data_IF_213896519812
#
_entry.id   IF_213896519812
#
_cell.length_a   1.000
_cell.length_b   1.000
_cell.length_c   1.000
_cell.angle_alpha   90.00
_cell.angle_beta   90.00
_cell.angle_gamma   90.00
#
_symmetry.space_group_name_H-M   'P 1'
#
loop_
_entity.id
_entity.type
_entity.pdbx_description
1 polymer ?
#
# COMPACT_ATOMS: atom_id res chain seq x y z
N UNK A 1 10.09 0.76 -25.94
CA UNK A 1 10.76 -0.13 -26.37
C UNK A 1 9.63 -1.51 -26.45
N UNK A 2 10.27 -1.78 -27.60
CA UNK A 2 9.46 -3.50 -27.73
C UNK A 2 10.67 -4.26 -27.47
N UNK A 3 10.30 -5.15 -26.28
CA UNK A 3 11.32 -6.36 -25.69
C UNK A 3 11.77 -7.38 -26.31
N UNK A 4 10.44 -7.78 -27.42
CA UNK A 4 10.91 -8.54 -28.67
C UNK A 4 12.05 -8.20 -29.74
N UNK A 5 12.22 -6.81 -30.15
CA UNK A 5 13.47 -6.26 -30.60
C UNK A 5 14.59 -6.52 -29.93
N UNK A 6 14.67 -6.99 -28.70
CA UNK A 6 16.13 -7.19 -28.19
C UNK A 6 16.63 -8.51 -28.39
N UNK A 7 17.71 -8.85 -28.78
CA UNK A 7 17.91 -10.36 -28.75
C UNK A 7 17.65 -10.89 -26.90
N UNK A 8 17.47 -12.41 -26.80
CA UNK A 8 17.75 -12.69 -25.17
C UNK A 8 16.74 -12.52 -24.58
N UNK A 9 15.87 -10.88 -25.04
CA UNK A 9 14.48 -10.58 -24.04
C UNK A 9 13.59 -11.31 -24.30
N UNK A 10 13.00 -11.27 -23.16
CA UNK A 10 11.38 -12.31 -23.16
C UNK A 10 10.26 -10.78 -22.32
N UNK A 11 9.16 -10.89 -23.02
CA UNK A 11 8.17 -10.22 -22.67
C UNK A 11 7.68 -10.56 -21.18
N UNK A 12 8.09 -11.42 -20.64
CA UNK A 12 7.22 -12.78 -19.25
C UNK A 12 8.06 -13.23 -18.89
N UNK A 13 8.67 -13.40 -17.59
CA UNK A 13 8.66 -15.07 -17.19
C UNK A 13 7.65 -15.92 -17.10
N UNK A 14 6.21 -15.54 -17.06
CA UNK A 14 5.07 -16.27 -16.89
C UNK A 14 4.24 -16.33 -17.94
N UNK A 15 4.25 -16.43 -19.56
CA UNK A 15 3.63 -16.21 -20.38
C UNK A 15 1.96 -16.86 -20.24
N UNK A 16 2.14 -18.11 -19.41
CA UNK A 16 0.60 -18.73 -19.54
C UNK A 16 0.27 -18.03 -18.55
N UNK A 17 0.51 -17.58 -17.66
CA UNK A 17 -0.29 -17.11 -16.00
C UNK A 17 -0.48 -15.42 -16.98
N UNK A 18 -0.32 -14.55 -17.63
CA UNK A 18 -0.31 -13.36 -18.41
C UNK A 18 -1.15 -13.59 -18.67
N UNK A 19 -1.49 -14.97 -19.91
CA UNK A 19 -2.73 -15.22 -20.88
C UNK A 19 -4.16 -15.56 -20.22
N UNK A 20 -3.98 -16.11 -18.73
CA UNK A 20 -5.04 -16.81 -18.19
C UNK A 20 -5.58 -14.95 -16.77
N UNK A 21 -4.68 -14.36 -16.85
CA UNK A 21 -5.06 -13.08 -16.51
C UNK A 21 -5.66 -12.21 -17.59
N UNK A 22 -5.04 -11.99 -18.82
CA UNK A 22 -5.71 -11.37 -19.97
C UNK A 22 -7.33 -12.10 -20.48
N UNK A 23 -7.62 -13.54 -20.13
CA UNK A 23 -8.59 -14.05 -20.25
C UNK A 23 -9.72 -13.53 -19.29
N UNK A 24 -9.27 -13.50 -18.19
CA UNK A 24 -9.85 -13.19 -16.76
C UNK A 24 -10.21 -11.90 -16.70
N UNK A 25 -9.67 -10.67 -17.16
CA UNK A 25 -9.88 -9.42 -17.38
C UNK A 25 -10.97 -9.45 -18.62
N UNK A 26 -10.88 -10.47 -20.00
CA UNK A 26 -12.01 -10.28 -20.91
C UNK A 26 -13.10 -10.43 -20.62
N UNK A 27 -13.13 -11.61 -19.56
CA UNK A 27 -14.52 -12.25 -19.10
C UNK A 27 -15.07 -11.58 -18.01
N UNK A 28 -14.68 -10.70 -17.39
CA UNK A 28 -14.95 -9.90 -16.36
C UNK A 28 -15.72 -8.36 -17.00
N UNK A 29 -14.76 -7.78 -17.95
CA UNK A 29 -15.63 -6.65 -19.27
C UNK A 29 -16.63 -7.37 -19.79
N UNK A 30 -16.60 -8.12 -20.65
CA UNK A 30 -18.06 -9.25 -20.87
C UNK A 30 -19.25 -9.20 -20.32
N UNK A 31 -18.78 -9.72 -19.13
CA UNK A 31 -20.32 -10.14 -17.73
C UNK A 31 -20.41 -8.52 -17.92
N UNK A 32 -19.33 -7.80 -17.15
CA UNK A 32 -20.21 -6.54 -17.43
C UNK A 32 -20.66 -5.73 -18.08
N UNK A 33 -20.52 -5.84 -19.54
CA UNK A 33 -21.18 -5.35 -20.50
C UNK A 33 -22.82 -6.07 -20.63
N UNK A 34 -22.56 -6.75 -20.20
CA UNK A 34 -23.99 -7.69 -20.28
C UNK A 34 -24.92 -7.40 -19.27
N UNK A 35 -24.05 -7.28 -17.84
CA UNK A 35 -24.68 -6.94 -16.99
C UNK A 35 -25.66 -5.33 -17.49
N UNK A 36 -24.83 -4.07 -17.91
CA UNK A 36 -25.36 -2.71 -17.86
C UNK A 36 -26.45 -3.13 -19.57
N UNK A 37 -26.10 -4.04 -20.10
CA UNK A 37 -27.21 -4.54 -21.05
C UNK A 37 -28.74 -4.60 -20.70
N UNK A 38 -28.58 -5.61 -19.96
CA UNK A 38 -29.69 -6.01 -18.67
C UNK A 38 -30.61 -4.60 -18.27
N UNK A 39 -29.55 -4.12 -17.29
CA UNK A 39 -30.25 -2.46 -16.66
C UNK A 39 -30.91 -1.80 -17.77
N UNK A 40 -30.36 -1.69 -19.40
CA UNK A 40 -30.64 -1.01 -20.07
C UNK A 40 -32.28 -1.33 -20.49
N UNK A 41 -32.27 -3.06 -21.15
CA UNK A 41 -33.53 -3.30 -21.47
C UNK A 41 -34.74 -3.63 -20.49
N UNK A 42 -34.09 -3.91 -19.27
CA UNK A 42 -35.39 -3.46 -17.77
C UNK A 42 -36.04 -2.58 -17.16
N UNK A 43 -35.33 -1.12 -17.59
CA UNK A 43 -35.33 0.19 -17.22
C UNK A 43 -35.21 1.17 -18.36
N UNK A 44 -34.82 0.71 -19.17
CA UNK A 44 -34.05 1.81 -20.13
C UNK A 44 -33.51 2.81 -20.11
N UNK A 45 -32.83 3.26 -21.57
CA UNK A 45 -31.21 4.02 -21.18
C UNK A 45 -31.31 5.18 -20.29
N UNK A 46 -32.44 5.80 -20.76
CA UNK A 46 -32.50 7.74 -20.03
C UNK A 46 -32.26 7.50 -18.62
N UNK A 47 -33.05 6.37 -17.83
CA UNK A 47 -33.28 6.22 -16.45
C UNK A 47 -31.89 5.32 -16.03
N UNK A 48 -31.12 4.53 -16.55
CA UNK A 48 -29.84 3.88 -16.52
C UNK A 48 -28.91 5.28 -16.16
N UNK A 49 -28.51 5.78 -17.33
CA UNK A 49 -27.69 6.58 -17.53
C UNK A 49 -27.97 8.29 -16.24
N UNK A 50 -28.92 8.19 -16.04
CA UNK A 50 -29.90 9.39 -15.03
C UNK A 50 -29.20 9.01 -13.60
N UNK A 51 -29.33 7.69 -13.35
CA UNK A 51 -28.67 7.70 -12.13
C UNK A 51 -27.60 7.31 -12.11
N UNK A 52 -26.59 6.70 -13.28
CA UNK A 52 -24.75 6.49 -13.06
C UNK A 52 -24.41 8.13 -13.10
N UNK A 53 -25.09 9.13 -13.68
CA UNK A 53 -24.63 10.43 -13.35
C UNK A 53 -25.21 10.84 -11.92
N UNK A 54 -26.51 10.69 -11.08
CA UNK A 54 -26.68 10.88 -10.21
C UNK A 54 -25.50 10.37 -8.74
N UNK A 55 -24.85 9.16 -9.10
CA UNK A 55 -24.47 7.99 -8.30
C UNK A 55 -23.04 8.89 -8.33
N UNK A 56 -22.61 9.78 -8.90
CA UNK A 56 -21.26 10.70 -9.27
C UNK A 56 -21.64 11.85 -8.61
N UNK A 57 -22.78 12.47 -8.97
CA UNK A 57 -23.44 13.77 -8.29
C UNK A 57 -23.57 13.51 -6.55
N UNK A 58 -23.68 12.21 -6.09
CA UNK A 58 -24.04 12.36 -4.79
C UNK A 58 -22.43 12.47 -4.15
N UNK A 59 -21.77 11.52 -4.89
CA UNK A 59 -20.21 11.23 -4.08
C UNK A 59 -19.46 12.59 -4.54
N UNK A 60 -20.04 13.67 -4.93
CA UNK A 60 -19.17 15.43 -5.40
C UNK A 60 -19.85 16.35 -4.17
N UNK A 61 -21.34 16.03 -3.80
CA UNK A 61 -21.92 16.64 -2.89
C UNK A 61 -21.35 16.39 -1.53
N UNK A 62 -21.32 14.95 -1.44
CA UNK A 62 -20.43 14.65 0.29
C UNK A 62 -19.02 14.82 0.47
N UNK A 63 -18.19 15.04 -0.70
CA UNK A 63 -16.82 15.69 -0.84
C UNK A 63 -16.69 17.03 -0.53
N UNK A 64 -17.71 17.94 -0.84
CA UNK A 64 -17.73 19.19 -1.11
C UNK A 64 -18.50 20.05 0.52
N UNK A 65 -19.11 18.61 0.86
CA UNK A 65 -19.33 19.13 2.53
C UNK A 65 -18.52 18.97 3.21
N UNK A 66 -17.91 17.61 3.33
CA UNK A 66 -16.49 17.53 3.65
C UNK A 66 -15.24 18.77 3.86
N UNK A 67 -15.32 19.39 2.82
CA UNK A 67 -14.22 19.98 2.82
C UNK A 67 -14.73 21.31 3.14
N UNK A 68 -16.11 21.63 3.48
CA UNK A 68 -16.51 23.05 4.24
C UNK A 68 -16.41 22.54 5.77
N UNK A 69 -16.72 21.52 5.90
CA UNK A 69 -16.46 20.71 7.37
C UNK A 69 -14.67 21.62 8.03
N UNK A 70 -13.69 20.39 6.96
CA UNK A 70 -12.80 21.27 6.82
C UNK A 70 -12.42 22.37 7.07
N UNK A 71 -12.60 22.97 6.13
CA UNK A 71 -12.30 24.60 6.28
C UNK A 71 -13.11 25.31 7.45
N UNK A 72 -13.51 25.03 7.97
CA UNK A 72 -14.41 25.43 9.63
C UNK A 72 -13.67 24.85 10.60
N UNK A 73 -12.85 23.97 10.59
CA UNK A 73 -11.80 22.99 11.42
C UNK A 73 -10.67 23.84 11.30
N UNK A 74 -10.12 24.35 10.30
CA UNK A 74 -9.19 24.92 10.55
C UNK A 74 -9.42 26.24 10.52
N UNK A 75 -10.07 26.91 10.85
CA UNK A 75 -10.67 28.18 10.51
C UNK A 75 -10.36 29.17 9.59
N UNK A 76 -10.30 27.98 7.83
CA UNK A 76 -10.05 28.87 6.61
C UNK A 76 -8.62 29.04 6.13
N UNK A 77 -7.49 28.24 7.25
CA UNK A 77 -6.07 28.30 6.69
C UNK A 77 -5.90 27.19 5.69
N UNK A 78 -4.87 27.78 5.16
CA UNK A 78 -4.89 26.60 3.70
C UNK A 78 -3.41 25.41 4.68
N UNK A 79 -4.30 23.79 4.51
CA UNK A 79 -3.18 22.68 5.06
C UNK A 79 -2.41 22.78 3.98
N UNK A 80 -0.98 22.32 4.57
CA UNK A 80 0.34 22.15 4.27
C UNK A 80 0.85 20.38 4.87
N UNK A 81 1.63 20.04 4.18
CA UNK A 81 2.38 18.91 4.36
C UNK A 81 3.75 18.84 3.53
N UNK A 82 4.28 18.45 3.59
CA UNK A 82 5.81 18.02 3.10
C UNK A 82 6.19 16.42 3.90
N UNK A 83 6.70 15.81 3.10
CA UNK A 83 7.29 14.30 3.49
C UNK A 83 8.08 13.78 2.04
N UNK A 84 9.30 13.32 3.13
CA UNK A 84 9.95 12.69 1.95
C UNK A 84 10.33 11.64 1.37
N UNK A 85 10.59 11.05 0.21
CA UNK A 85 10.61 9.93 -0.15
C UNK A 85 12.39 9.53 0.45
N UNK A 86 12.47 7.98 0.65
CA UNK A 86 14.35 7.78 0.95
C UNK A 86 15.06 8.11 0.62
N UNK A 87 15.42 8.95 -1.21
CA UNK A 87 16.43 9.44 -1.27
C UNK A 87 16.64 11.11 -1.36
N UNK A 88 15.21 11.59 -0.56
CA UNK A 88 15.58 12.67 -0.08
C UNK A 88 14.83 14.15 -1.07
N UNK A 89 14.13 12.72 -2.32
CA UNK A 89 12.95 14.03 -2.89
C UNK A 89 11.36 14.15 -2.18
N UNK A 90 11.25 15.63 -2.13
CA UNK A 90 10.53 15.88 -1.48
C UNK A 90 8.92 15.48 -2.29
N UNK A 91 7.87 15.37 -1.40
CA UNK A 91 6.35 15.43 -1.64
C UNK A 91 5.79 16.75 -1.18
N UNK A 92 5.62 17.69 -1.40
CA UNK A 92 4.68 19.16 -1.17
C UNK A 92 3.06 18.63 -1.48
N UNK A 93 2.61 18.93 -0.48
CA UNK A 93 0.76 19.58 -1.33
C UNK A 93 0.55 20.73 0.21
N UNK A 94 0.07 21.78 -0.98
CA UNK A 94 -1.12 22.46 0.28
C UNK A 94 -2.05 22.34 -0.87
N UNK A 95 -3.24 22.54 0.50
CA UNK A 95 -4.95 22.40 0.17
C UNK A 95 -5.67 23.61 0.17
N UNK A 96 -6.21 24.28 -0.58
CA UNK A 96 -6.92 25.47 -0.33
C UNK A 96 -8.65 25.05 -0.27
N UNK A 97 -9.30 25.75 0.49
CA UNK A 97 -11.04 25.42 -0.25
C UNK A 97 -11.57 26.44 0.18
N UNK A 98 -12.34 26.34 -0.40
CA UNK A 98 -13.50 27.66 -0.98
C UNK A 98 -14.57 27.26 0.13
N UNK A 99 -14.70 28.27 1.15
CA UNK A 99 -15.96 27.72 1.98
C UNK A 99 -17.63 27.91 1.65
N UNK A 100 -17.79 28.27 0.48
CA UNK A 100 -19.50 28.58 -0.04
C UNK A 100 -19.50 27.41 -0.84
N UNK A 101 -18.85 26.85 -1.97
CA UNK A 101 -19.18 25.69 -3.05
C UNK A 101 -18.60 24.83 -2.45
N UNK A 102 -17.09 24.66 -1.20
CA UNK A 102 -16.64 23.68 -1.00
C UNK A 102 -15.48 22.87 -2.30
N UNK A 103 -15.06 23.70 -3.37
CA UNK A 103 -13.76 23.34 -4.00
C UNK A 103 -12.53 23.25 -3.20
N UNK A 104 -11.42 22.82 -4.01
CA UNK A 104 -10.16 22.49 -3.29
C UNK A 104 -9.20 22.93 -4.36
N UNK A 105 -8.13 23.10 -3.88
CA UNK A 105 -7.38 22.65 -5.30
C UNK A 105 -5.98 22.54 -4.50
N UNK A 106 -5.80 21.19 -4.61
CA UNK A 106 -4.88 20.33 -4.08
C UNK A 106 -3.72 20.56 -4.78
N UNK A 107 -2.82 21.44 -4.46
CA UNK A 107 -1.74 22.02 -5.19
C UNK A 107 -0.09 21.35 -4.45
N UNK A 108 0.40 20.56 -5.60
CA UNK A 108 1.80 19.38 -5.29
C UNK A 108 2.77 20.39 -5.81
N UNK A 109 2.95 22.08 -6.13
CA UNK A 109 4.12 22.67 -5.96
C UNK A 109 5.36 22.73 -4.65
N UNK A 110 6.38 22.02 -5.68
CA UNK A 110 7.44 22.02 -4.60
C UNK A 110 7.85 20.56 -4.73
N UNK A 111 7.18 19.86 -5.24
CA UNK A 111 7.60 18.41 -5.32
C UNK A 111 8.43 18.43 -5.81
N UNK A 112 9.97 17.51 -6.01
CA UNK A 112 11.09 17.03 -6.74
C UNK A 112 11.03 16.33 -8.00
N UNK A 113 11.96 16.97 -8.37
CA UNK A 113 12.32 16.01 -10.16
C UNK A 113 11.51 15.10 -9.95
N UNK A 114 11.40 14.58 -11.28
CA UNK A 114 11.35 12.97 -11.41
C UNK A 114 12.94 11.95 -11.01
N UNK A 115 12.60 11.16 -10.85
CA UNK A 115 13.96 10.26 -9.96
C UNK A 115 14.37 9.50 -11.14
N UNK A 116 15.54 9.79 -11.30
CA UNK A 116 16.37 8.31 -11.92
C UNK A 116 16.23 6.97 -11.46
N UNK A 117 15.21 6.12 -11.46
CA UNK A 117 15.22 5.15 -11.14
C UNK A 117 13.11 4.65 -10.96
N UNK A 118 12.60 3.57 -10.77
CA UNK A 118 11.32 3.42 -11.18
C UNK A 118 10.20 4.02 -10.38
N UNK A 119 10.23 4.23 -9.05
CA UNK A 119 9.48 5.09 -7.99
C UNK A 119 8.56 6.31 -8.31
N UNK A 120 8.98 6.73 -9.78
CA UNK A 120 8.04 8.14 -10.86
C UNK A 120 6.40 7.43 -10.71
N UNK A 121 5.70 8.02 -10.15
CA UNK A 121 4.44 7.70 -10.24
C UNK A 121 3.66 9.01 -11.45
N UNK A 122 2.80 8.23 -12.43
CA UNK A 122 2.04 9.33 -13.33
C UNK A 122 0.83 9.56 -12.50
N UNK A 123 -0.06 10.45 -13.18
CA UNK A 123 -0.51 11.60 -12.48
C UNK A 123 -1.88 10.92 -12.19
N UNK A 124 -2.51 9.36 -12.98
CA UNK A 124 -3.50 8.37 -12.41
C UNK A 124 -3.36 8.10 -10.99
N UNK A 125 -1.73 7.57 -10.56
CA UNK A 125 -1.66 7.56 -9.23
C UNK A 125 -1.80 8.56 -8.22
N UNK A 126 -1.66 9.54 -8.34
CA UNK A 126 -2.17 11.07 -7.48
C UNK A 126 -3.51 11.44 -7.32
N UNK A 127 -4.15 10.73 -8.51
CA UNK A 127 -5.48 10.95 -8.43
C UNK A 127 -6.35 10.69 -7.52
N UNK A 128 -5.63 8.99 -8.38
CA UNK A 128 -6.40 7.44 -7.28
C UNK A 128 -5.85 7.59 -5.95
N UNK A 129 -4.98 8.28 -5.15
CA UNK A 129 -4.21 8.40 -3.96
C UNK A 129 -5.61 9.81 -3.26
N UNK A 130 -5.60 10.78 -3.69
CA UNK A 130 -6.65 11.97 -3.63
C UNK A 130 -8.03 11.69 -3.63
N UNK A 131 -8.55 10.42 -4.44
CA UNK A 131 -9.78 9.74 -4.32
C UNK A 131 -9.72 9.32 -2.86
N UNK A 132 -8.86 7.94 -2.69
CA UNK A 132 -8.74 6.92 -1.21
C UNK A 132 -8.81 8.06 -0.34
N UNK A 133 -7.88 9.24 -0.42
CA UNK A 133 -7.95 9.91 0.97
C UNK A 133 -9.07 10.66 1.01
N UNK A 134 -9.50 11.07 0.13
CA UNK A 134 -11.14 11.98 0.42
C UNK A 134 -12.44 10.74 0.70
N UNK A 135 -12.34 9.65 0.15
CA UNK A 135 -13.12 8.28 0.97
C UNK A 135 -13.14 7.99 2.39
N UNK A 136 -11.56 7.90 2.47
CA UNK A 136 -11.69 7.87 3.99
C UNK A 136 -11.63 8.72 4.71
N UNK A 137 -12.04 9.99 4.45
CA UNK A 137 -12.52 11.34 5.42
C UNK A 137 -14.25 11.34 5.37
N UNK A 138 -14.62 11.07 4.61
CA UNK A 138 -15.94 10.31 4.13
C UNK A 138 -16.80 10.02 4.72
N UNK A 139 -17.40 10.30 6.02
CA UNK A 139 -17.87 9.32 7.38
C UNK A 139 -19.59 8.57 6.59
N UNK A 140 -20.13 9.10 5.39
CA UNK A 140 -21.01 8.76 4.70
C UNK A 140 -21.03 7.41 3.51
N UNK A 141 -21.42 6.49 4.11
CA UNK A 141 -21.63 5.29 3.01
C UNK A 141 -21.72 6.15 1.07
N UNK A 142 -21.21 6.69 0.65
CA UNK A 142 -20.92 7.08 -0.79
C UNK A 142 -20.06 5.85 -2.00
N UNK A 143 -20.28 5.68 -2.72
CA UNK A 143 -19.65 4.64 -3.68
C UNK A 143 -18.42 5.53 -4.41
N UNK A 144 -17.22 4.75 -4.31
CA UNK A 144 -16.00 4.97 -4.38
C UNK A 144 -16.04 5.51 -6.37
N UNK A 145 -16.24 6.82 -6.88
CA UNK A 145 -16.33 6.91 -8.44
C UNK A 145 -15.47 8.46 -8.28
N UNK A 146 -15.59 8.78 -10.04
CA UNK A 146 -15.19 10.21 -10.08
C UNK A 146 -15.65 11.29 -9.86
N UNK A 147 -17.02 11.39 -8.88
CA UNK A 147 -17.65 12.19 -8.12
C UNK A 147 -17.07 13.05 -7.28
N UNK A 148 -16.34 11.82 -6.69
CA UNK A 148 -15.09 12.37 -5.54
C UNK A 148 -13.81 13.05 -5.46
N UNK A 149 -13.64 13.46 -6.93
CA UNK A 149 -12.44 13.87 -7.49
C UNK A 149 -12.83 15.67 -8.29
N UNK A 150 -14.21 15.36 -8.49
CA UNK A 150 -14.80 16.25 -9.85
C UNK A 150 -14.94 18.18 -8.51
N UNK A 151 -14.92 18.22 -7.20
CA UNK A 151 -14.51 19.46 -7.08
C UNK A 151 -13.67 19.79 -6.88
N UNK A 152 -12.13 18.90 -6.97
CA UNK A 152 -10.83 19.35 -6.78
C UNK A 152 -10.31 19.65 -7.86
N UNK A 153 -9.49 21.03 -7.93
CA UNK A 153 -8.45 21.07 -9.08
C UNK A 153 -7.12 20.51 -8.34
N UNK A 154 -6.50 19.45 -8.98
CA UNK A 154 -5.67 18.93 -8.88
C UNK A 154 -4.20 19.89 -9.33
N UNK A 155 -3.07 20.25 -8.83
CA UNK A 155 -2.05 21.12 -9.47
C UNK A 155 -0.68 20.31 -8.98
N UNK A 156 -0.10 19.89 -10.64
CA UNK A 156 1.12 18.98 -10.52
C UNK A 156 2.40 19.81 -11.03
N UNK A 157 3.45 20.24 -11.23
CA UNK A 157 4.64 20.72 -11.94
C UNK A 157 4.83 19.23 -12.72
N UNK A 158 5.37 19.91 -14.11
CA UNK A 158 5.55 18.76 -14.90
C UNK A 158 7.38 18.84 -14.65
N UNK A 159 7.54 16.93 -15.66
CA UNK A 159 8.33 16.95 -15.00
C UNK A 159 9.34 16.52 -13.76
N UNK A 160 8.18 16.45 -13.08
CA UNK A 160 8.49 15.85 -11.49
C UNK A 160 8.19 14.30 -10.85
N UNK A 161 7.80 13.83 -9.58
CA UNK A 161 8.02 12.65 -9.01
C UNK A 161 6.31 12.10 -9.25
N UNK A 162 5.51 13.12 -9.76
CA UNK A 162 4.01 12.95 -9.73
C UNK A 162 3.25 13.38 -10.84
N UNK A 163 4.18 13.54 -12.06
CA UNK A 163 3.88 13.63 -13.41
C UNK A 163 4.77 13.59 -13.89
N UNK A 164 5.48 12.26 -14.42
CA UNK A 164 7.11 12.44 -14.91
C UNK A 164 6.92 12.44 -16.42
N UNK A 165 7.96 12.50 -17.14
CA UNK A 165 8.19 12.56 -18.65
C UNK A 165 7.70 11.10 -18.87
N UNK A 166 7.53 11.27 -20.43
CA UNK A 166 6.92 9.51 -20.44
C UNK A 166 8.13 8.66 -20.68
N UNK A 167 8.90 9.22 -20.56
CA UNK A 167 10.75 8.11 -20.78
C UNK A 167 11.04 7.26 -18.99
N UNK A 168 9.96 8.46 -18.54
CA UNK A 168 10.54 7.67 -17.02
C UNK A 168 9.93 6.07 -16.59
N UNK A 169 10.78 5.61 -15.69
CA UNK A 169 10.20 4.25 -15.01
C UNK A 169 9.48 4.85 -13.69
N UNK A 170 8.09 3.58 -14.42
CA UNK A 170 7.16 4.27 -13.59
C UNK A 170 6.38 2.72 -12.35
N UNK A 171 7.47 1.77 -12.65
CA UNK A 171 6.96 0.36 -12.05
C UNK A 171 6.88 0.51 -10.35
N UNK A 172 7.74 0.80 -9.81
CA UNK A 172 7.09 1.25 -8.40
C UNK A 172 6.64 2.57 -8.05
N UNK A 173 5.94 3.15 -8.53
CA UNK A 173 5.28 4.52 -8.36
C UNK A 173 4.00 4.25 -7.66
N UNK A 174 3.26 3.22 -8.31
CA UNK A 174 1.85 2.44 -7.26
C UNK A 174 2.29 1.89 -6.19
N UNK A 175 3.61 1.08 -5.72
CA UNK A 175 3.88 0.43 -4.55
C UNK A 175 4.81 1.00 -3.68
N UNK A 176 5.11 2.58 -4.34
CA UNK A 176 6.03 3.07 -3.26
C UNK A 176 5.72 4.88 -2.76
N UNK A 177 5.50 5.63 -4.23
CA UNK A 177 5.13 7.11 -4.25
C UNK A 177 3.18 7.24 -3.75
N UNK A 178 2.71 6.14 -4.22
CA UNK A 178 1.48 6.32 -3.78
C UNK A 178 1.30 6.29 -2.42
N UNK A 179 2.00 5.93 -1.51
CA UNK A 179 1.85 5.15 0.05
C UNK A 179 1.97 6.69 0.82
N UNK A 180 3.08 7.91 -0.19
CA UNK A 180 3.85 8.90 0.12
C UNK A 180 2.71 10.24 -0.05
N UNK A 181 2.21 9.39 -1.05
CA UNK A 181 0.67 10.84 -1.40
C UNK A 181 -0.01 10.82 -0.25
N UNK A 182 -0.75 9.51 -0.06
CA UNK A 182 -1.86 9.51 1.02
C UNK A 182 -1.15 9.86 2.76
N UNK A 183 -0.08 9.55 3.06
CA UNK A 183 0.88 10.02 4.03
C UNK A 183 1.29 11.98 3.93
N UNK A 184 1.11 12.19 2.78
CA UNK A 184 1.28 13.66 3.13
C UNK A 184 -0.09 14.51 2.91
N UNK A 185 -1.01 13.74 2.04
CA UNK A 185 -2.45 14.09 1.89
C UNK A 185 -3.21 14.41 4.06
N UNK A 186 -2.38 12.74 4.34
CA UNK A 186 -3.03 12.42 5.32
C UNK A 186 -2.35 13.46 6.92
N UNK A 187 -1.68 13.92 6.46
CA UNK A 187 -0.70 14.65 7.69
C UNK A 187 -1.20 16.25 7.42
N UNK A 188 -1.38 16.36 6.34
CA UNK A 188 -2.20 18.05 5.70
C UNK A 188 -3.39 18.20 6.58
N UNK A 189 -4.25 17.13 6.35
CA UNK A 189 -5.27 16.76 6.90
C UNK A 189 -5.73 16.54 8.69
N UNK A 190 -4.32 16.39 9.17
CA UNK A 190 -4.17 15.59 10.85
C UNK A 190 -5.23 14.95 10.71
N UNK A 191 -5.17 14.05 10.21
CA UNK A 191 -6.36 12.65 10.07
C UNK A 191 -6.11 11.73 10.69
N UNK A 192 -4.71 11.00 10.94
CA UNK A 192 -4.06 10.08 11.36
C UNK A 192 -1.97 10.25 11.38
N UNK A 193 -1.61 9.89 11.98
CA UNK A 193 -0.27 9.57 11.96
C UNK A 193 0.16 8.46 10.74
N UNK A 194 1.31 8.24 10.64
CA UNK A 194 1.66 7.58 9.20
C UNK A 194 1.09 5.96 9.48
N UNK A 195 1.18 5.50 8.67
CA UNK A 195 1.17 4.17 8.53
C UNK A 195 2.82 3.73 8.01
N UNK A 196 3.20 2.41 7.87
CA UNK A 196 4.10 1.77 7.45
C UNK A 196 4.97 2.44 5.92
N UNK A 197 3.84 3.02 5.13
CA UNK A 197 4.24 4.15 4.20
C UNK A 197 4.81 3.64 2.92
N UNK A 198 4.63 1.94 2.82
CA UNK A 198 5.10 1.01 2.33
C UNK A 198 4.46 -0.06 1.67
N UNK A 199 4.53 -0.79 0.65
CA UNK A 199 3.77 -1.90 0.48
C UNK A 199 5.04 -3.08 0.61
N UNK A 200 6.27 -3.02 0.84
CA UNK A 200 7.26 -3.65 1.20
C UNK A 200 7.42 -4.80 -0.14
N UNK A 201 7.77 -4.45 -1.47
CA UNK A 201 7.10 -5.40 -2.41
C UNK A 201 8.36 -6.30 -2.51
N UNK A 202 8.22 -7.68 -2.73
CA UNK A 202 9.57 -8.07 -2.41
C UNK A 202 8.97 -9.41 -3.90
N UNK A 203 10.20 -9.67 -4.40
CA UNK A 203 9.54 -10.32 -5.95
C UNK A 203 11.41 -11.19 -6.01
N UNK A 204 11.10 -12.72 -6.08
CA UNK A 204 12.02 -13.16 -6.97
C UNK A 204 11.61 -14.32 -7.50
N UNK A 205 12.60 -15.03 -8.72
CA UNK A 205 12.22 -15.68 -9.40
C UNK A 205 13.71 -15.70 -10.17
N UNK A 206 13.69 -17.23 -11.50
CA UNK A 206 14.42 -17.39 -12.10
C UNK A 206 14.08 -16.99 -13.70
N UNK A 207 15.15 -16.03 -14.16
CA UNK A 207 14.89 -16.07 -15.73
C UNK A 207 15.30 -16.80 -16.85
N UNK A 208 14.52 -16.43 -17.95
CA UNK A 208 14.89 -17.42 -19.14
C UNK A 208 15.28 -18.98 -19.28
N UNK A 209 14.15 -19.78 -17.77
CA UNK A 209 14.27 -21.21 -18.00
C UNK A 209 13.08 -22.14 -18.15
N UNK A 210 12.95 -22.75 -19.35
CA UNK A 210 11.70 -22.72 -19.84
C UNK A 210 10.73 -23.95 -19.21
N UNK A 211 11.55 -24.72 -18.38
CA UNK A 211 11.16 -25.57 -17.09
C UNK A 211 11.08 -25.33 -15.79
N UNK A 212 12.48 -24.54 -15.29
CA UNK A 212 12.37 -24.06 -13.98
C UNK A 212 12.36 -22.29 -13.47
N UNK A 213 11.71 -22.06 -14.73
CA UNK A 213 11.60 -20.33 -14.36
C UNK A 213 10.34 -20.02 -14.39
N UNK A 214 10.25 -18.83 -13.22
CA UNK A 214 9.11 -18.25 -12.18
C UNK A 214 9.34 -16.91 -11.64
N UNK A 215 8.26 -16.50 -11.57
CA UNK A 215 8.44 -15.36 -10.68
C UNK A 215 7.28 -15.21 -9.22
N UNK A 216 7.91 -14.85 -8.15
CA UNK A 216 7.16 -14.83 -7.14
C UNK A 216 7.00 -13.25 -6.77
N UNK A 217 6.19 -12.39 -6.74
CA UNK A 217 5.39 -11.29 -6.10
C UNK A 217 4.65 -11.59 -5.24
N UNK A 218 5.07 -10.27 -3.91
CA UNK A 218 4.64 -10.69 -2.45
C UNK A 218 5.24 -8.69 -2.06
N UNK A 219 3.25 -8.25 -1.62
CA UNK A 219 3.38 -7.13 -0.82
C UNK A 219 3.25 -7.87 0.44
N UNK A 220 4.24 -7.23 1.31
CA UNK A 220 4.37 -7.56 3.17
C UNK A 220 3.92 -5.70 3.49
N UNK A 221 3.17 -6.63 4.62
CA UNK A 221 2.63 -5.59 5.83
C UNK A 221 3.16 -4.99 6.76
N UNK A 222 2.73 -4.19 7.27
CA UNK A 222 3.57 -3.25 8.55
C UNK A 222 1.96 -2.98 9.56
N UNK A 223 2.94 -1.79 10.23
CA UNK A 223 2.30 -1.37 10.63
C UNK A 223 1.36 0.13 10.81
N UNK A 224 -0.10 0.12 10.70
CA UNK A 224 -0.96 1.18 10.58
C UNK A 224 -0.50 2.29 11.45
N UNK A 225 -0.85 3.44 11.20
CA UNK A 225 -1.05 4.62 11.90
C UNK A 225 -1.84 4.83 13.12
N UNK A 226 -1.77 5.45 13.98
CA UNK A 226 -2.62 5.22 14.97
C UNK A 226 -3.29 6.75 14.89
N UNK A 227 -4.47 6.78 15.21
CA UNK A 227 -5.35 8.05 15.01
C UNK A 227 -6.10 8.54 16.40
N UNK A 228 -7.34 9.44 15.83
CA UNK A 228 -7.69 10.18 17.21
C UNK A 228 -8.89 8.94 17.59
N UNK A 229 -9.59 7.58 16.88
CA UNK A 229 -10.07 6.63 17.03
C UNK A 229 -9.19 6.08 18.05
N UNK A 230 -8.10 5.53 17.95
CA UNK A 230 -7.23 4.27 18.84
C UNK A 230 -6.48 3.88 18.68
N UNK A 231 -5.39 2.98 19.00
CA UNK A 231 -4.13 2.10 18.35
C UNK A 231 -4.21 2.17 16.87
N UNK A 232 -3.18 1.61 16.48
CA UNK A 232 -2.94 1.31 15.25
C UNK A 232 -3.10 -0.03 15.09
N UNK A 233 -3.33 -0.61 14.02
CA UNK A 233 -3.13 -1.81 13.59
C UNK A 233 -1.59 -2.46 13.44
N UNK A 234 -1.39 -3.70 14.52
CA UNK A 234 -0.23 -4.53 13.90
C UNK A 234 -0.27 -5.58 12.40
N UNK A 235 0.59 -5.29 11.55
CA UNK A 235 0.63 -6.69 10.82
C UNK A 235 -0.09 -6.53 9.47
N UNK A 236 -0.93 -5.15 8.97
CA UNK A 236 -1.68 -5.58 8.21
C UNK A 236 -1.56 -4.25 6.76
N UNK A 237 -1.55 -5.20 5.86
CA UNK A 237 -1.64 -3.86 4.69
C UNK A 237 -2.31 -2.49 5.29
N UNK A 238 -2.19 -1.84 4.63
CA UNK A 238 -2.42 0.03 4.49
C UNK A 238 -2.48 0.45 3.53
N UNK A 239 -3.49 1.83 3.08
CA UNK A 239 -3.82 2.72 2.66
C UNK A 239 -4.08 2.24 1.27
N UNK A 240 -2.65 2.08 0.35
CA UNK A 240 -3.25 2.16 -1.36
C UNK A 240 -2.66 0.44 -1.58
N UNK A 241 -2.55 -0.27 -0.79
CA UNK A 241 -2.16 -2.38 -0.80
C UNK A 241 -3.59 -2.54 -0.59
N UNK A 242 -4.20 -3.37 -1.86
CA UNK A 242 -5.26 -4.17 -2.00
C UNK A 242 -4.70 -5.68 -2.20
N UNK A 243 -4.01 -6.22 -1.65
CA UNK A 243 -3.76 -7.58 -1.87
C UNK A 243 -3.84 -8.32 -0.31
N UNK A 244 -3.76 -9.52 -0.28
CA UNK A 244 -3.93 -10.26 0.90
C UNK A 244 -2.36 -11.07 0.64
N UNK A 245 -1.47 -11.66 1.63
CA UNK A 245 -0.17 -12.26 1.64
C UNK A 245 -0.54 -13.53 1.32
N UNK A 246 0.24 -14.15 0.82
CA UNK A 246 0.46 -15.69 0.18
C UNK A 246 0.76 -16.52 1.64
N UNK A 247 -0.15 -17.46 1.73
CA UNK A 247 -0.36 -18.78 2.69
C UNK A 247 1.45 -19.21 2.66
N UNK A 248 1.83 -19.05 3.95
CA UNK A 248 3.53 -20.02 4.13
C UNK A 248 3.28 -21.42 3.31
N UNK A 249 2.20 -22.41 3.96
CA UNK A 249 2.50 -23.60 3.41
C UNK A 249 2.40 -23.72 1.65
N UNK A 250 1.61 -22.80 1.06
CA UNK A 250 1.63 -22.22 -0.44
C UNK A 250 2.89 -21.85 -0.89
N UNK A 251 3.53 -21.10 -0.50
CA UNK A 251 4.70 -20.18 -0.72
C UNK A 251 5.75 -21.26 -1.07
N UNK A 252 6.25 -22.35 0.37
CA UNK A 252 6.75 -23.34 0.61
C UNK A 252 6.37 -24.10 -0.59
N UNK A 253 4.90 -24.61 -0.73
CA UNK A 253 5.31 -25.76 -1.90
C UNK A 253 5.14 -25.57 -3.32
N UNK A 254 4.92 -24.26 -3.70
CA UNK A 254 5.16 -23.50 -5.57
C UNK A 254 6.49 -22.97 -5.44
N UNK A 255 7.20 -22.70 -4.44
CA UNK A 255 8.57 -22.06 -4.32
C UNK A 255 9.97 -22.73 -4.03
N UNK A 256 10.45 -22.86 -4.53
CA UNK A 256 12.07 -23.50 -3.98
C UNK A 256 12.74 -22.24 -2.49
N UNK A 257 12.17 -22.23 -1.67
CA UNK A 257 12.13 -21.40 -0.31
C UNK A 257 11.62 -22.13 0.77
N UNK A 258 12.05 -21.58 1.78
CA UNK A 258 11.64 -21.90 3.02
C UNK A 258 11.47 -20.41 4.14
N UNK A 259 10.07 -20.31 4.65
CA UNK A 259 9.57 -19.73 5.52
C UNK A 259 10.03 -19.92 7.10
N UNK A 260 11.09 -19.34 7.27
CA UNK A 260 11.94 -19.01 8.81
C UNK A 260 11.40 -18.57 9.93
N UNK A 261 10.73 -17.42 9.70
CA UNK A 261 10.02 -16.60 10.01
C UNK A 261 8.98 -15.82 10.17
N UNK A 262 7.66 -15.83 10.53
CA UNK A 262 6.92 -15.14 10.22
C UNK A 262 5.98 -14.51 11.37
N UNK A 263 6.70 -13.33 11.65
CA UNK A 263 5.66 -12.73 13.09
C UNK A 263 5.54 -11.12 13.31
N UNK A 264 4.98 -10.44 14.05
CA UNK A 264 5.22 -8.90 14.81
C UNK A 264 6.38 -8.89 15.20
N UNK A 265 6.82 -7.89 14.59
CA UNK A 265 8.00 -6.87 14.68
C UNK A 265 7.83 -5.97 16.23
N UNK A 266 7.80 -6.44 17.26
CA UNK A 266 7.16 -6.14 18.82
C UNK A 266 7.76 -4.50 19.20
N UNK A 267 7.27 -3.40 19.94
CA UNK A 267 7.91 -2.05 19.68
C UNK A 267 7.87 -1.56 18.63
N UNK A 268 8.27 -1.82 17.17
CA UNK A 268 8.55 -1.18 16.04
C UNK A 268 7.40 0.43 15.98
N UNK A 269 5.89 0.44 16.31
CA UNK A 269 5.24 1.36 16.53
C UNK A 269 5.37 2.00 17.22
N UNK A 270 5.34 3.16 17.04
CA UNK A 270 5.26 4.67 17.74
C UNK A 270 4.69 4.98 18.51
N UNK A 271 5.14 5.64 19.43
CA UNK A 271 4.57 5.61 21.52
C UNK A 271 3.64 6.73 20.75
N UNK A 272 2.77 7.01 22.12
CA UNK A 272 1.54 8.16 21.93
C UNK A 272 0.53 8.05 23.23
N UNK A 273 -0.69 8.87 22.90
CA UNK A 273 -1.30 8.35 23.64
C UNK A 273 -2.44 7.05 22.87
N UNK A 274 -2.18 7.30 21.70
CA UNK A 274 -2.15 5.62 20.99
C UNK A 274 -1.25 5.15 20.35
N UNK A 275 -0.97 3.99 20.38
CA UNK A 275 0.41 3.84 19.78
C UNK A 275 0.07 3.26 18.58
N UNK A 276 1.49 3.44 17.19
CA UNK A 276 1.22 3.04 15.96
C UNK A 276 1.00 1.66 16.18
N UNK A 277 0.50 0.92 15.33
CA UNK A 277 0.74 -0.86 15.42
C UNK A 277 2.70 -1.17 15.01
N UNK A 278 2.66 -2.09 15.67
CA UNK A 278 4.20 -2.77 15.02
C UNK A 278 3.98 -3.38 13.30
N UNK A 279 4.99 -3.46 13.34
CA UNK A 279 5.49 -4.21 11.58
C UNK A 279 5.81 -5.33 11.77
N UNK A 280 6.48 -6.20 10.94
CA UNK A 280 6.49 -7.39 10.76
C UNK A 280 7.89 -8.11 10.76
N UNK A 281 8.46 -9.33 10.96
CA UNK A 281 9.32 -9.70 10.29
C UNK A 281 8.94 -10.55 9.37
N UNK A 282 9.84 -11.23 8.56
CA UNK A 282 9.72 -11.93 7.14
C UNK A 282 11.01 -12.39 6.84
N UNK A 283 11.34 -13.54 6.92
CA UNK A 283 12.58 -14.52 6.92
C UNK A 283 12.50 -15.82 6.19
N UNK A 284 12.98 -15.28 4.49
CA UNK A 284 12.99 -16.53 3.71
C UNK A 284 14.20 -16.96 3.42
N UNK A 285 14.47 -18.29 3.32
CA UNK A 285 15.14 -19.30 3.44
C UNK A 285 15.73 -19.43 1.30
N UNK A 286 16.61 -19.23 0.81
CA UNK A 286 16.43 -19.69 -0.47
C UNK A 286 16.90 -21.34 -1.11
N UNK A 287 16.36 -21.80 -1.90
CA UNK A 287 16.79 -23.33 -1.91
C UNK A 287 17.73 -23.44 -2.69
N UNK A 288 17.61 -22.57 -3.78
CA UNK A 288 18.45 -22.70 -5.18
C UNK A 288 18.66 -21.41 -5.11
N UNK A 289 19.84 -20.94 -6.16
CA UNK A 289 20.44 -19.52 -6.56
C UNK A 289 19.40 -19.28 -7.36
N UNK A 290 19.27 -17.71 -7.05
CA UNK A 290 18.23 -17.05 -8.11
C UNK A 290 18.06 -15.72 -7.86
N UNK A 291 17.45 -14.43 -8.63
CA UNK A 291 17.34 -12.97 -8.00
C UNK A 291 16.51 -12.70 -6.98
N UNK A 292 16.27 -12.20 -6.50
CA UNK A 292 15.61 -11.07 -5.35
C UNK A 292 15.73 -9.70 -5.44
N UNK A 293 14.34 -9.35 -5.65
CA UNK A 293 14.50 -7.72 -5.53
C UNK A 293 13.80 -7.35 -4.77
N UNK A 294 13.92 -6.23 -3.86
CA UNK A 294 12.95 -5.53 -3.12
C UNK A 294 13.16 -4.02 -3.74
N UNK A 295 11.42 -3.74 -3.40
CA UNK A 295 10.85 -2.15 -3.87
C UNK A 295 10.26 -1.74 -2.44
N UNK A 296 10.84 -0.60 -1.29
CA UNK A 296 10.83 -0.30 -0.21
C UNK A 296 11.03 1.29 -0.10
N UNK A 297 10.43 1.49 1.02
CA UNK A 297 10.43 2.70 1.31
C UNK A 297 10.30 2.74 3.34
N UNK A 298 10.84 3.93 3.82
CA UNK A 298 10.61 4.15 5.46
C UNK A 298 11.86 3.15 5.51
N UNK A 299 12.99 3.26 5.05
CA UNK A 299 14.32 2.92 5.73
C UNK A 299 15.07 4.02 6.29
N UNK A 300 15.27 4.85 5.54
CA UNK A 300 15.99 6.42 5.61
C UNK A 300 14.64 7.14 6.64
N UNK A 301 13.83 7.37 5.93
CA UNK A 301 12.89 8.34 6.05
C UNK A 301 11.83 7.62 7.83
N UNK A 302 11.42 7.86 8.74
CA UNK A 302 10.49 7.47 9.81
C UNK A 302 9.00 7.73 9.33
N UNK A 303 8.27 6.40 9.57
CA UNK A 303 6.86 6.89 9.79
C UNK A 303 6.66 7.69 10.83
N UNK A 304 5.96 9.17 10.29
CA UNK A 304 5.81 10.29 11.30
C UNK A 304 4.53 9.97 12.44
N UNK A 305 4.90 10.39 13.32
CA UNK A 305 3.43 10.66 14.92
C UNK A 305 2.82 11.46 14.46
N UNK A 306 2.00 11.74 15.13
CA UNK A 306 1.15 13.32 14.86
C UNK A 306 0.68 13.71 16.05
N UNK A 307 -0.11 14.81 16.40
CA UNK A 307 0.03 15.44 17.89
C UNK A 307 0.61 15.25 18.94
N UNK A 308 1.86 15.22 19.08
CA UNK A 308 2.93 14.82 20.24
C UNK A 308 3.04 13.57 19.96
N UNK A 309 2.90 12.41 19.11
CA UNK A 309 3.35 11.24 18.71
C UNK A 309 4.54 11.21 18.55
N UNK A 310 4.96 10.24 18.86
CA UNK A 310 6.64 9.11 18.27
C UNK A 310 6.38 8.60 16.92
N UNK A 311 7.76 8.84 16.02
CA UNK A 311 7.89 8.33 14.87
C UNK A 311 7.80 6.76 15.01
N UNK A 312 7.22 5.68 14.42
CA UNK A 312 7.28 4.62 13.95
C UNK A 312 9.00 4.10 13.91
N UNK A 313 8.90 3.13 14.19
CA UNK A 313 10.74 2.29 13.47
C UNK A 313 10.26 2.27 12.23
N UNK A 314 11.83 2.34 11.37
CA UNK A 314 12.31 2.78 10.17
C UNK A 314 12.22 0.81 9.88
N UNK A 315 11.56 0.50 8.65
CA UNK A 315 12.09 -0.97 8.02
C UNK A 315 13.49 -1.50 7.95
N UNK A 316 14.02 -2.63 7.63
CA UNK A 316 15.30 -3.22 7.56
C UNK A 316 14.73 -3.93 6.90
N UNK A 317 16.17 -4.58 5.85
CA UNK A 317 16.13 -5.04 4.39
C UNK A 317 17.33 -5.88 5.11
N UNK A 318 17.70 -6.96 5.22
CA UNK A 318 18.77 -8.13 5.35
C UNK A 318 19.24 -8.95 4.49
N UNK A 319 20.16 -9.13 4.00
CA UNK A 319 21.13 -10.24 3.17
C UNK A 319 21.42 -11.35 3.81
N UNK A 320 21.08 -12.44 4.75
CA UNK A 320 22.32 -13.20 5.40
C UNK A 320 22.44 -13.75 4.55
N UNK A 321 23.97 -14.25 4.48
CA UNK A 321 24.82 -15.41 3.30
C UNK A 321 24.58 -16.93 4.44
N UNK A 322 24.89 -17.62 3.86
CA UNK A 322 25.00 -19.23 4.15
C UNK A 322 26.04 -19.19 5.23
N UNK A 323 27.07 -18.70 4.62
CA UNK A 323 28.36 -18.43 5.73
C UNK A 323 28.21 -17.36 6.82
N UNK A 324 27.34 -16.99 7.70
CA UNK A 324 26.53 -16.07 8.27
C UNK A 324 26.93 -14.71 8.09
N UNK A 325 27.71 -14.16 6.79
CA UNK A 325 27.57 -12.92 6.49
C UNK A 325 26.42 -11.87 6.48
N UNK A 326 25.80 -10.75 7.08
CA UNK A 326 24.97 -10.18 6.98
C UNK A 326 25.38 -9.12 6.25
N UNK A 327 24.48 -8.68 4.99
CA UNK A 327 24.16 -7.62 4.63
C UNK A 327 23.11 -6.13 4.70
N UNK A 328 23.08 -5.51 4.33
CA UNK A 328 21.79 -4.38 4.33
C UNK A 328 21.70 -4.31 2.98
N UNK A 329 20.55 -4.52 2.32
CA UNK A 329 20.67 -4.52 1.00
C UNK A 329 19.64 -2.92 0.56
N UNK A 330 19.59 -2.36 1.20
CA UNK A 330 18.74 -0.90 1.34
C UNK A 330 17.31 -1.21 1.10
N UNK A 331 16.33 0.33 0.57
CA UNK A 331 15.40 -0.08 0.25
C UNK A 331 15.06 -0.45 -0.75
N UNK A 332 15.66 -0.21 -2.07
CA UNK A 332 15.33 -0.38 -3.70
C UNK A 332 16.59 -1.40 -4.07
N UNK A 333 17.07 -2.45 -4.20
CA UNK A 333 17.51 -2.97 -4.32
C UNK A 333 17.42 -4.57 -5.39
N UNK A 334 18.46 -5.37 -6.29
CA UNK A 334 18.70 -6.56 -6.52
C UNK A 334 19.64 -7.11 -6.29
N UNK A 335 19.57 -8.40 -5.31
CA UNK A 335 20.88 -9.13 -5.30
C UNK A 335 20.41 -11.03 -6.46
N UNK A 336 21.65 -11.58 -6.12
CA UNK A 336 21.78 -12.86 -6.46
C UNK A 336 21.89 -13.48 -5.31
N UNK A 337 20.89 -14.55 -4.85
CA UNK A 337 21.35 -14.96 -3.58
C UNK A 337 21.58 -16.73 -3.87
N UNK A 338 22.33 -17.09 -3.28
CA UNK A 338 22.61 -18.46 -3.24
C UNK A 338 21.86 -19.27 -2.76
N UNK A 339 21.47 -20.93 -2.73
CA UNK A 339 21.20 -21.82 -1.86
C UNK A 339 22.04 -21.52 -0.54
N UNK A 340 20.77 -21.53 0.82
CA UNK A 340 21.07 -20.98 2.42
C UNK A 340 21.07 -19.76 2.52
N UNK A 341 21.23 -18.80 1.55
CA UNK A 341 20.67 -17.65 1.83
C UNK A 341 19.66 -17.45 2.16
N UNK A 342 19.66 -16.24 3.24
CA UNK A 342 18.16 -15.72 3.51
C UNK A 342 18.08 -14.37 3.07
N UNK A 343 17.09 -13.84 3.34
CA UNK A 343 16.26 -12.42 3.05
C UNK A 343 15.33 -12.43 4.61
N UNK A 344 15.92 -11.10 4.91
CA UNK A 344 14.87 -11.12 5.87
C UNK A 344 14.63 -9.36 5.80
N UNK A 345 13.02 -9.26 5.97
CA UNK A 345 12.74 -7.96 5.46
C UNK A 345 11.77 -7.99 7.33
N UNK A 346 12.16 -6.38 8.11
CA UNK A 346 11.72 -5.97 8.94
C UNK A 346 11.05 -4.75 8.48
N UNK A 347 9.46 -4.89 8.22
CA UNK A 347 8.50 -4.04 8.00
C UNK A 347 8.66 -2.72 8.54
N UNK A 348 8.25 -1.51 8.91
CA UNK A 348 7.88 -0.32 9.60
C UNK A 348 7.08 -0.57 10.07
N UNK A 349 7.41 -0.27 11.34
CA UNK A 349 5.84 0.56 12.28
C UNK A 349 5.35 1.16 11.75
N UNK A 350 3.60 1.71 12.37
CA UNK A 350 3.06 2.86 11.82
C UNK A 350 3.17 4.39 13.47
N UNK A 351 3.23 5.05 12.75
CA UNK A 351 3.75 6.76 13.93
C UNK A 351 2.47 6.45 14.74
N UNK A 352 2.69 7.17 16.31
CA UNK A 352 1.80 7.36 17.32
C UNK A 352 1.25 8.53 17.05
N UNK A 353 -0.04 8.46 18.02
CA UNK A 353 -1.23 9.51 17.86
C UNK A 353 -1.06 10.26 19.41
N UNK A 354 -0.72 11.49 19.71
CA UNK A 354 -0.84 12.06 21.32
C UNK A 354 0.23 11.99 21.82
N UNK A 355 0.70 12.86 22.60
CA UNK A 355 1.68 12.71 23.53
C UNK A 355 1.65 11.32 24.44
N UNK A 356 2.84 10.46 24.29
CA UNK A 356 2.87 9.21 25.54
C UNK A 356 2.68 9.28 26.63
N UNK A 357 2.32 11.12 27.23
CA UNK A 357 2.17 10.85 28.71
C UNK A 357 0.65 10.87 28.86
N UNK A 358 0.27 11.30 28.11
CA UNK A 358 -0.56 11.09 27.56
C UNK A 358 -1.84 9.37 28.16
N UNK A 359 -0.62 8.78 27.96
CA UNK A 359 -2.02 7.13 27.59
C UNK A 359 -2.04 6.73 29.05
N UNK A 360 -3.53 6.56 29.28
CA UNK A 360 -3.96 5.99 30.45
C UNK A 360 -3.51 4.43 30.04
N UNK A 361 -2.19 4.22 31.41
CA UNK A 361 -1.93 2.80 31.53
C UNK A 361 -3.55 1.78 31.94
N UNK A 362 -3.71 0.85 31.58
CA UNK A 362 -5.01 0.06 31.73
C UNK A 362 -4.21 -1.42 32.54
N UNK A 363 -4.52 -0.78 33.89
CA UNK A 363 -4.10 -1.72 34.60
C UNK A 363 -4.43 -2.79 34.55
N UNK A 364 -5.60 -3.49 34.34
CA UNK A 364 -5.70 -4.59 33.30
C UNK A 364 -5.49 -5.17 32.20
N UNK A 365 -4.69 -4.62 31.16
CA UNK A 365 -3.92 -5.12 30.64
C UNK A 365 -2.63 -5.11 31.00
N UNK A 366 -2.32 -6.06 31.87
CA UNK A 366 -0.87 -6.73 32.05
C UNK A 366 -0.68 -7.08 30.59
N UNK A 367 0.69 -6.46 30.72
CA UNK A 367 2.19 -6.53 29.53
C UNK A 367 2.27 -8.20 29.15
N UNK A 368 1.37 -8.99 29.21
CA UNK A 368 1.54 -10.65 29.15
C UNK A 368 -0.11 -10.53 28.64
N UNK A 369 -0.17 -10.32 27.28
CA UNK A 369 -1.01 -11.41 26.55
C UNK A 369 -0.41 -12.64 26.66
N UNK A 370 -0.98 -13.07 27.25
CA UNK A 370 -1.35 -14.77 26.96
C UNK A 370 -1.80 -14.82 25.53
N UNK A 371 -1.54 -14.55 24.26
CA UNK A 371 -2.04 -14.67 23.11
C UNK A 371 -1.95 -16.09 23.03
N UNK A 372 -3.08 -16.42 23.79
CA UNK A 372 -3.97 -18.17 23.99
C UNK A 372 -4.38 -18.07 22.35
N UNK A 373 -3.55 -18.92 21.51
CA UNK A 373 -3.78 -19.22 20.02
C UNK A 373 -5.14 -19.39 20.31
N UNK A 374 -6.13 -18.46 19.72
CA UNK A 374 -7.15 -19.09 19.40
C UNK A 374 -7.42 -19.37 17.76
N UNK A 375 -7.46 -20.68 17.90
CA UNK A 375 -7.54 -21.27 16.22
C UNK A 375 -8.89 -20.85 15.95
N UNK A 376 -8.80 -19.70 14.86
CA UNK A 376 -10.09 -19.26 14.06
C UNK A 376 -9.91 -19.93 12.56
N UNK A 377 -8.91 -20.62 12.67
CA UNK A 377 -9.39 -21.80 11.31
C UNK A 377 -9.05 -23.44 11.73
N UNK A 378 -10.48 -24.21 11.55
CA UNK A 378 -10.43 -24.90 11.60
C UNK A 378 -9.98 -25.12 10.15
N UNK A 379 -8.92 -25.08 10.13
CA UNK A 379 -8.19 -25.41 8.51
C UNK A 379 -8.73 -27.09 8.24
N UNK A 380 -8.43 -27.19 6.74
CA UNK A 380 -8.51 -28.27 6.34
C UNK A 380 -8.11 -29.74 6.54
N UNK A 381 -7.64 -29.82 7.42
CA UNK A 381 -6.52 -30.76 8.41
C UNK A 381 -8.04 -31.79 9.17
N UNK A 382 -9.07 -31.13 9.92
CA UNK A 382 -10.62 -31.53 10.69
C UNK A 382 -11.16 -31.72 9.32
N UNK A 383 -11.59 -31.30 8.63
CA UNK A 383 -11.93 -31.98 7.59
C UNK A 383 -11.75 -33.05 7.04
N UNK A 384 -10.26 -33.29 7.04
CA UNK A 384 -9.50 -34.45 6.10
C UNK A 384 -9.25 -35.77 7.52
N UNK A 385 -9.07 -35.47 8.79
CA UNK A 385 -9.67 -36.49 9.49
C UNK A 385 -10.92 -37.10 9.47
N UNK A 386 -12.01 -36.40 9.77
CA UNK A 386 -13.42 -36.85 9.44
C UNK A 386 -13.67 -37.05 8.33
N UNK A 387 -13.13 -37.76 7.18
CA UNK A 387 -13.40 -38.38 5.79
C UNK A 387 -12.70 -39.43 5.83
N UNK A 388 -11.94 -39.68 7.17
CA UNK A 388 -11.57 -41.10 6.92
C UNK A 388 -12.37 -42.35 7.93
N UNK A 389 -13.25 -41.98 8.13
CA UNK A 389 -14.25 -42.97 9.01
C UNK A 389 -15.22 -43.12 8.71
N UNK A 390 -15.92 -43.23 6.69
CA UNK A 390 -16.97 -43.38 5.94
C UNK A 390 -16.24 -43.88 4.47
N UNK A 391 -15.13 -45.13 4.13
CA UNK A 391 -15.39 -45.83 3.42
C UNK A 391 -14.84 -46.91 3.85
#
# INVERSE_FOLDING_TARGET
MAPAAIEGSSGTRCLKDNISDIKAQVAANHRGAQLIASLYNDYGRDVVNFYMEEVQGAAELAVRNLLKEVHQKFAGNSLEATDHMDDGTPIRLRVTIDAGSGDAAFDFSGTGPEAYGNWNAPIAITHSAIIFALRCFVTHDIPLNQGCIRPIRVVVPDACLLKPGAEAACCAGNVLTSQRIVDVIFRAFAASAASQGCMNNLTFGIDNDPQRGFGYYETICGGSGAGPWGDGTSGVHTNMTNTRITDPEILERRYPVILRRFCIREGSGGRGEYRGGDGIVRDIEFSVPMKVSILSERRVVAPYGLHGGEDGERGQNLWIKANGRVLNLGGKNTASVGKGDRVVIQSPGGGGWGSPASRKVDASKKDGCSREFVSVGNGSVDIIAGMGQSA
#
